data_IF_267335873902
#
_entry.id   IF_267335873902
#
_cell.length_a   1.000
_cell.length_b   1.000
_cell.length_c   1.000
_cell.angle_alpha   90.00
_cell.angle_beta   90.00
_cell.angle_gamma   90.00
#
_symmetry.space_group_name_H-M   'P 1'
#
loop_
_entity.id
_entity.type
_entity.pdbx_description
1 polymer ?
#
# COMPACT_ATOMS: atom_id res chain seq x y z
N UNK A 1 17.41 0.50 -7.96
CA UNK A 1 16.61 1.40 -7.82
C UNK A 1 16.13 2.09 -6.36
N UNK A 2 16.12 3.05 -6.04
CA UNK A 2 16.06 3.16 -4.21
C UNK A 2 14.62 3.29 -3.63
N UNK A 3 13.82 2.94 -3.19
CA UNK A 3 12.75 2.55 -2.15
C UNK A 3 11.80 4.21 -2.92
N UNK A 4 12.08 5.15 -2.96
CA UNK A 4 11.54 6.30 -2.98
C UNK A 4 11.68 6.39 -4.54
N UNK A 5 11.93 5.88 -5.52
CA UNK A 5 12.34 6.02 -6.97
C UNK A 5 10.95 4.88 -7.52
N UNK A 6 10.88 4.06 -6.35
CA UNK A 6 10.18 2.66 -7.09
C UNK A 6 8.66 3.11 -6.31
N UNK A 7 8.58 3.96 -5.76
CA UNK A 7 7.44 4.25 -5.13
C UNK A 7 6.70 5.53 -6.16
N UNK A 8 7.71 6.25 -6.58
CA UNK A 8 7.68 7.19 -7.78
C UNK A 8 6.68 6.78 -9.04
N UNK A 9 8.07 5.26 -9.76
CA UNK A 9 7.40 4.62 -10.44
C UNK A 9 5.91 4.26 -10.43
N UNK A 10 6.02 3.13 -9.38
CA UNK A 10 4.67 2.94 -9.36
C UNK A 10 3.64 3.70 -9.25
N UNK A 11 3.63 4.92 -8.69
CA UNK A 11 2.60 6.33 -8.66
C UNK A 11 2.56 6.17 -10.10
N UNK A 12 3.48 7.13 -10.72
CA UNK A 12 3.36 7.30 -12.68
C UNK A 12 2.55 6.03 -13.55
N UNK A 13 3.01 5.23 -13.02
CA UNK A 13 2.39 4.05 -14.23
C UNK A 13 0.91 3.64 -13.82
N UNK A 14 0.81 3.95 -12.32
CA UNK A 14 -1.08 3.56 -11.94
C UNK A 14 -2.05 4.89 -12.91
N UNK A 15 -1.44 5.43 -13.68
CA UNK A 15 -2.46 6.41 -14.51
C UNK A 15 -3.03 7.35 -14.34
N UNK A 16 -2.88 7.47 -12.82
CA UNK A 16 -3.58 8.43 -11.92
C UNK A 16 -2.91 9.95 -11.94
N UNK A 17 -4.11 10.94 -12.39
CA UNK A 17 -3.69 12.61 -12.65
C UNK A 17 -3.43 13.03 -11.49
N UNK A 18 -3.42 12.37 -10.10
CA UNK A 18 -2.89 13.02 -8.96
C UNK A 18 -1.56 12.96 -9.26
N UNK A 19 -1.22 12.10 -9.44
CA UNK A 19 0.48 11.75 -9.25
C UNK A 19 1.19 13.66 -10.14
N UNK A 20 0.37 14.14 -10.93
CA UNK A 20 1.22 15.24 -11.36
C UNK A 20 0.88 16.37 -10.27
N UNK A 21 -0.10 16.28 -9.46
CA UNK A 21 -0.31 17.00 -8.27
C UNK A 21 0.53 17.09 -7.25
N UNK A 22 1.10 16.10 -7.24
CA UNK A 22 2.20 15.58 -5.99
C UNK A 22 3.11 16.17 -6.57
N UNK A 23 3.78 16.50 -7.71
CA UNK A 23 5.08 16.81 -7.79
C UNK A 23 4.72 18.89 -7.88
N UNK A 24 3.76 19.05 -6.95
CA UNK A 24 4.05 20.85 -6.74
C UNK A 24 3.93 20.94 -5.13
N UNK A 25 3.96 19.81 -4.46
CA UNK A 25 4.50 19.80 -2.93
C UNK A 25 5.43 20.04 -2.65
N UNK A 26 6.50 20.52 -1.65
CA UNK A 26 7.45 20.54 -0.95
C UNK A 26 7.90 18.87 -1.26
N UNK A 27 9.29 18.65 -1.65
CA UNK A 27 10.30 17.57 -1.13
C UNK A 27 9.49 16.53 -0.54
N UNK A 28 9.30 16.63 0.95
CA UNK A 28 9.32 16.18 1.92
C UNK A 28 7.95 15.27 1.79
N UNK A 29 6.93 16.22 1.55
CA UNK A 29 5.11 16.56 1.79
C UNK A 29 5.47 15.13 0.32
N UNK A 30 5.93 15.58 -0.72
CA UNK A 30 5.39 14.97 -2.13
C UNK A 30 6.11 13.56 -2.25
N UNK A 31 7.05 13.01 -0.85
CA UNK A 31 7.35 11.84 -1.03
C UNK A 31 6.93 11.09 -0.04
N UNK A 32 6.45 11.65 0.88
CA UNK A 32 5.39 11.29 1.81
C UNK A 32 3.85 10.52 1.00
N UNK A 33 3.71 11.32 0.22
CA UNK A 33 2.26 11.29 -0.22
C UNK A 33 2.77 9.84 -1.63
N UNK A 34 3.48 9.91 -2.05
CA UNK A 34 4.34 9.16 -2.70
C UNK A 34 4.72 8.08 -2.76
N UNK A 35 4.74 7.65 -1.48
CA UNK A 35 4.71 6.20 -0.87
C UNK A 35 3.64 5.93 -0.20
N UNK A 36 2.78 6.79 0.41
CA UNK A 36 1.52 6.17 0.70
C UNK A 36 0.84 5.97 0.11
N UNK A 37 0.87 6.44 -1.51
CA UNK A 37 -0.03 6.44 -2.85
C UNK A 37 0.37 5.10 -3.26
N UNK A 38 1.79 4.70 -3.37
CA UNK A 38 2.35 3.16 -3.81
C UNK A 38 1.67 2.29 -3.32
N UNK A 39 1.70 2.71 -1.30
CA UNK A 39 1.49 1.44 -0.83
C UNK A 39 -0.26 1.19 -0.95
N UNK A 40 -1.20 1.78 -1.47
CA UNK A 40 -2.25 1.97 -1.62
C UNK A 40 -2.52 1.21 -2.92
N UNK A 41 -1.68 1.76 -3.99
CA UNK A 41 -1.64 1.06 -5.21
C UNK A 41 -1.34 -0.76 -5.23
N UNK A 42 -0.03 -1.06 -4.08
CA UNK A 42 0.28 -2.33 -4.18
C UNK A 42 -1.06 -3.14 -3.30
N UNK A 43 -1.35 -3.03 -2.53
CA UNK A 43 -2.67 -3.59 -2.01
C UNK A 43 -3.60 -3.85 -3.11
N UNK A 44 -4.39 -2.22 -4.04
CA UNK A 44 -5.56 -2.78 -4.86
C UNK A 44 -4.89 -3.37 -5.59
N UNK A 45 -3.83 -3.73 -6.40
CA UNK A 45 -3.24 -4.27 -7.62
C UNK A 45 -3.37 -5.92 -6.80
N UNK A 46 -3.24 -6.31 -5.67
CA UNK A 46 -3.67 -7.62 -5.17
C UNK A 46 -5.06 -7.99 -5.48
N UNK A 47 -5.88 -6.88 -4.78
CA UNK A 47 -7.84 -7.04 -5.08
C UNK A 47 -7.98 -7.46 -6.84
N UNK A 48 -7.19 -6.62 -7.56
CA UNK A 48 -7.67 -6.42 -8.74
C UNK A 48 -7.10 -7.49 -9.88
N UNK A 49 -5.90 -8.45 -9.22
CA UNK A 49 -5.03 -9.37 -9.88
C UNK A 49 -6.29 -10.32 -10.33
N UNK A 50 -5.94 -10.71 -11.71
CA UNK A 50 -6.44 -12.16 -11.84
C UNK A 50 -5.87 -13.54 -11.10
N UNK A 51 -6.24 -14.12 -9.94
CA UNK A 51 -5.87 -15.22 -9.60
C UNK A 51 -7.02 -15.15 -8.31
N UNK A 52 -6.81 -16.65 -8.07
CA UNK A 52 -7.63 -16.68 -6.60
C UNK A 52 -7.69 -15.67 -5.65
N UNK A 53 -9.15 -16.33 -4.96
CA UNK A 53 -9.34 -14.96 -3.30
C UNK A 53 -8.50 -15.73 -2.45
N UNK A 54 -8.17 -16.87 -2.33
CA UNK A 54 -7.42 -17.47 -1.38
C UNK A 54 -5.91 -17.12 -1.58
N UNK A 55 -5.24 -17.23 -2.47
CA UNK A 55 -3.84 -15.99 -2.98
C UNK A 55 -4.16 -15.03 -2.23
N UNK A 56 -4.99 -14.13 -2.98
CA UNK A 56 -4.69 -12.39 -2.50
C UNK A 56 -4.95 -12.84 -1.19
N UNK A 57 -5.69 -13.40 0.03
CA UNK A 57 -5.77 -13.09 0.84
C UNK A 57 -4.67 -13.12 2.00
N UNK A 58 -3.61 -14.31 1.53
CA UNK A 58 -2.75 -14.74 1.68
C UNK A 58 -1.54 -13.48 1.68
N UNK A 59 -1.63 -12.89 0.40
CA UNK A 59 -0.70 -11.59 0.34
C UNK A 59 -1.04 -10.30 0.82
N UNK A 60 -2.27 -10.37 1.31
CA UNK A 60 -2.66 -9.78 1.96
C UNK A 60 -2.22 -9.61 3.32
N UNK A 61 -2.14 -10.57 4.12
CA UNK A 61 -1.73 -11.04 5.20
C UNK A 61 -0.15 -10.62 5.34
N UNK A 62 0.25 -11.27 4.33
CA UNK A 62 2.04 -10.60 3.89
C UNK A 62 2.10 -9.59 4.49
N UNK A 63 1.07 -8.46 3.48
CA UNK A 63 1.41 -6.74 4.11
C UNK A 63 1.39 -6.71 5.27
N UNK A 64 0.21 -7.36 5.66
CA UNK A 64 0.21 -7.26 7.32
C UNK A 64 1.30 -7.21 8.44
N UNK A 65 2.09 -8.38 7.89
CA UNK A 65 3.34 -8.55 8.63
C UNK A 65 4.18 -7.78 8.35
N UNK A 66 4.19 -7.31 6.74
CA UNK A 66 5.14 -6.20 6.67
C UNK A 66 5.07 -4.57 7.18
N UNK A 67 3.82 -4.54 7.31
CA UNK A 67 3.40 -3.32 8.48
C UNK A 67 4.05 -3.37 9.52
N UNK A 68 3.50 -4.57 10.43
CA UNK A 68 4.32 -4.73 11.56
C UNK A 68 5.86 -4.67 11.62
N UNK A 69 6.59 -5.48 10.69
CA UNK A 69 7.72 -5.16 10.45
C UNK A 69 8.29 -4.01 10.23
N UNK A 70 7.58 -3.18 9.52
CA UNK A 70 8.27 -1.38 9.29
C UNK A 70 7.98 -0.63 10.51
N UNK A 71 6.72 -0.86 11.24
CA UNK A 71 6.76 0.07 12.55
C UNK A 71 8.08 -0.79 13.83
N UNK A 72 8.16 -1.86 13.71
CA UNK A 72 9.73 -2.59 14.54
C UNK A 72 10.81 -2.29 14.04
N UNK A 73 10.56 -1.40 12.78
CA UNK A 73 12.42 -1.14 12.14
C UNK A 73 12.67 -2.14 11.43
N UNK A 74 12.16 -3.24 10.75
CA UNK A 74 12.64 -3.75 10.03
C UNK A 74 11.88 -4.04 8.60
N UNK A 75 11.59 -2.50 7.79
CA UNK A 75 11.26 -2.48 6.60
C UNK A 75 12.05 -3.34 5.53
N UNK A 76 11.08 -4.58 4.81
CA UNK A 76 11.77 -4.86 3.70
C UNK A 76 11.40 -5.14 2.18
N UNK A 77 10.09 -4.23 2.05
CA UNK A 77 9.90 -4.12 0.94
C UNK A 77 10.52 -2.40 0.11
N UNK A 78 10.21 -2.40 -1.08
CA UNK A 78 10.48 -0.99 -1.22
C UNK A 78 9.85 -0.09 -0.38
N UNK A 79 8.10 -0.01 -1.02
CA UNK A 79 7.44 0.72 -0.46
C UNK A 79 7.27 0.90 0.78
N UNK A 80 7.45 0.05 1.96
CA UNK A 80 7.72 0.31 3.50
C UNK A 80 8.75 0.44 3.97
N UNK A 81 10.11 0.55 3.01
CA UNK A 81 11.27 1.16 3.40
C UNK A 81 10.98 2.65 3.34
N UNK A 82 10.56 3.17 2.18
CA UNK A 82 10.20 4.70 1.85
C UNK A 82 9.40 5.20 2.68
N UNK A 83 8.24 4.35 3.42
CA UNK A 83 7.22 5.00 4.59
C UNK A 83 8.11 4.75 5.44
N UNK A 84 9.70 4.87 6.01
CA UNK A 84 10.37 5.09 7.53
C UNK A 84 10.25 6.19 7.93
N UNK A 85 10.74 7.05 6.52
CA UNK A 85 10.89 9.09 7.12
C UNK A 85 9.44 9.62 7.14
N UNK A 86 8.28 9.43 6.08
CA UNK A 86 6.71 10.03 6.73
C UNK A 86 6.54 9.37 7.59
N UNK A 87 6.56 8.34 8.47
CA UNK A 87 6.01 7.75 9.70
C UNK A 87 6.16 8.87 10.50
N UNK A 88 7.82 8.77 10.73
CA UNK A 88 8.49 9.91 11.35
C UNK A 88 8.19 11.12 11.32
N UNK A 89 8.29 11.29 9.99
CA UNK A 89 7.96 13.33 10.19
C UNK A 89 6.17 13.54 10.18
N UNK A 90 5.37 12.72 9.83
CA UNK A 90 4.35 13.11 9.80
C UNK A 90 3.51 12.43 11.62
N UNK A 91 4.06 11.94 11.85
CA UNK A 91 3.63 10.71 13.04
C UNK A 91 2.53 9.79 12.30
N UNK A 92 2.32 9.21 11.66
CA UNK A 92 1.41 8.28 10.83
C UNK A 92 1.56 7.63 11.37
N UNK A 93 0.14 6.74 11.77
CA UNK A 93 -0.10 5.41 12.67
C UNK A 93 -0.03 4.10 12.05
N UNK A 94 0.18 3.39 12.85
CA UNK A 94 -0.29 2.31 12.31
C UNK A 94 -1.15 1.46 11.59
N UNK A 95 -2.51 2.29 12.26
CA UNK A 95 -4.02 1.82 12.24
C UNK A 95 -4.35 2.00 10.92
N UNK A 96 -3.79 3.27 10.29
CA UNK A 96 -4.09 4.11 8.86
C UNK A 96 -3.38 3.02 8.00
N UNK A 97 -2.37 2.12 7.98
CA UNK A 97 -2.06 1.00 7.06
C UNK A 97 -3.14 -0.56 7.25
N UNK A 98 -3.80 -0.53 8.61
CA UNK A 98 -4.11 -1.80 8.83
C UNK A 98 -5.85 -1.69 8.54
N UNK A 99 -6.16 -0.91 8.40
CA UNK A 99 -7.25 -0.67 7.87
C UNK A 99 -7.79 -0.44 6.36
N UNK A 100 -6.55 -0.24 5.57
CA UNK A 100 -6.24 0.21 4.77
C UNK A 100 -6.40 -1.79 4.09
N UNK A 101 -5.48 -2.44 4.58
CA UNK A 101 -5.78 -4.32 4.56
C UNK A 101 -6.91 -4.31 5.07
N UNK A 102 -7.16 -4.02 6.38
CA UNK A 102 -8.82 -4.69 6.55
C UNK A 102 -9.56 -4.17 5.67
N UNK A 103 -9.76 -2.92 4.99
CA UNK A 103 -10.17 -2.87 3.64
C UNK A 103 -11.02 -3.84 2.95
N UNK A 104 -9.76 -4.11 2.08
CA UNK A 104 -9.53 -4.77 0.99
C UNK A 104 -9.97 -6.20 1.76
N UNK A 105 -9.62 -6.76 2.68
CA UNK A 105 -10.00 -8.15 2.96
C UNK A 105 -11.30 -8.11 3.38
N UNK A 106 -12.13 -7.52 3.68
CA UNK A 106 -13.63 -7.39 3.67
C UNK A 106 -14.10 -7.86 2.57
N UNK A 107 -13.70 -6.76 1.52
CA UNK A 107 -14.50 -6.54 -0.06
C UNK A 107 -13.96 -8.38 -0.50
N UNK A 108 -12.85 -8.43 -0.41
CA UNK A 108 -12.35 -10.01 -0.85
C UNK A 108 -13.33 -11.65 -0.30
N UNK A 109 -13.50 -11.21 1.10
CA UNK A 109 -14.58 -12.01 1.93
C UNK A 109 -15.71 -11.89 1.29
N UNK A 110 -16.63 -11.02 1.50
CA UNK A 110 -17.77 -10.53 0.54
C UNK A 110 -17.54 -11.08 -0.40
N UNK A 111 -17.19 -11.27 -1.29
CA UNK A 111 -17.21 -12.18 -2.76
C UNK A 111 -17.24 -13.27 -2.61
N UNK A 112 -16.30 -14.10 -1.49
CA UNK A 112 -16.03 -15.38 -1.32
C UNK A 112 -17.38 -15.78 -1.15
N UNK A 113 -18.22 -14.81 -0.22
CA UNK A 113 -19.36 -15.48 0.44
C UNK A 113 -20.92 -15.44 -0.54
N UNK A 114 -20.74 -14.24 -1.63
CA UNK A 114 -21.25 -14.30 -2.70
C UNK A 114 -21.23 -15.82 -3.31
N UNK A 115 -20.25 -15.75 -3.98
CA UNK A 115 -19.77 -17.12 -4.48
C UNK A 115 -20.40 -18.70 -4.15
N UNK A 116 -20.52 -18.53 -2.62
CA UNK A 116 -20.97 -19.90 -1.84
C UNK A 116 -22.60 -19.97 -2.22
N UNK A 117 -23.21 -18.89 -2.03
CA UNK A 117 -24.43 -18.72 -2.07
C UNK A 117 -25.24 -19.35 -3.38
N UNK A 118 -24.38 -19.04 -4.21
CA UNK A 118 -24.91 -19.63 -6.01
C UNK A 118 -24.69 -20.76 -5.96
#
# INVERSE_FOLDING_TARGET
MTPEEYCQDKTAKSGSSFYYSFLFLPKTKRLAITALYAFCREVDDIADAEMDNKIKLVKLEWWRSEIESLFNGSAHHPVTQALVSPIKNFKLEKEYFREIIDGMEMDLEKVCFANLEE
#
